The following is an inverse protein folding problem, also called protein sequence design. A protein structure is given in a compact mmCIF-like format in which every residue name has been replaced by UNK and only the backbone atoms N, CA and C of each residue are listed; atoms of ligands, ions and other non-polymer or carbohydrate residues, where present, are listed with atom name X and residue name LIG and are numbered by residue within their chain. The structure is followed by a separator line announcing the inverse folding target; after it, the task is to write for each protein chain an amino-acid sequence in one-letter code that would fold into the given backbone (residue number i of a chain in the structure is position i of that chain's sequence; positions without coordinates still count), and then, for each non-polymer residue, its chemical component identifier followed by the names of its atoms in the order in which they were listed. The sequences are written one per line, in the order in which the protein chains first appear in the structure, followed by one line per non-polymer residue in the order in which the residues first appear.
data_IF_273420188314
#
_entry.id   IF_273420188314
#
_cell.length_a   1.000
_cell.length_b   1.000
_cell.length_c   1.000
_cell.angle_alpha   90.00
_cell.angle_beta   90.00
_cell.angle_gamma   90.00
#
_symmetry.space_group_name_H-M   'P 1'
#
loop_
_entity.id
_entity.type
_entity.pdbx_description
1 polymer ?
#
# COMPACT_ATOMS: atom_id res chain seq x y z
N UNK A 1 -4.32 5.68 25.66
CA UNK A 1 -4.13 6.24 24.40
C UNK A 1 -2.31 5.56 24.44
N UNK A 2 -2.48 4.06 24.34
CA UNK A 2 -1.59 2.91 25.03
C UNK A 2 -1.05 1.70 23.53
N UNK A 3 -2.07 1.74 22.73
CA UNK A 3 -1.88 1.44 21.22
C UNK A 3 -1.86 2.24 20.14
N UNK A 4 -1.39 3.28 19.79
CA UNK A 4 -1.02 4.06 18.55
C UNK A 4 0.48 3.40 18.31
N UNK A 5 1.05 2.96 19.19
CA UNK A 5 2.45 2.54 18.52
C UNK A 5 2.15 1.38 17.23
N UNK A 6 0.82 0.60 17.28
CA UNK A 6 0.98 -0.43 16.25
C UNK A 6 -0.17 0.67 14.86
N UNK A 7 -0.53 1.92 15.31
CA UNK A 7 -1.48 2.39 13.97
C UNK A 7 0.02 3.13 12.95
N UNK A 8 1.29 2.81 13.13
CA UNK A 8 2.40 3.37 12.22
C UNK A 8 2.47 2.70 10.78
N UNK A 9 1.69 1.61 10.63
CA UNK A 9 1.72 1.59 9.14
C UNK A 9 -0.23 0.38 8.49
N UNK A 10 -1.14 1.55 9.43
CA UNK A 10 -1.99 1.53 8.80
C UNK A 10 -2.35 1.81 7.02
N UNK A 11 -1.52 2.61 6.40
CA UNK A 11 -1.75 3.39 5.26
C UNK A 11 -1.82 2.35 4.50
N UNK A 12 -2.83 2.09 4.03
CA UNK A 12 -3.60 1.18 2.76
C UNK A 12 -4.88 2.34 2.27
N UNK A 13 -5.17 2.28 0.98
CA UNK A 13 -7.05 2.55 0.55
C UNK A 13 -7.26 3.98 -0.02
N UNK A 14 -7.30 4.67 -1.34
CA UNK A 14 -8.80 4.09 -1.85
C UNK A 14 -8.92 3.89 -3.58
N UNK A 15 -10.01 3.49 -3.91
CA UNK A 15 -10.78 3.55 -4.63
C UNK A 15 -11.04 1.95 -6.11
N UNK A 16 -11.66 1.31 -5.90
CA UNK A 16 -12.25 1.00 -7.16
C UNK A 16 -13.87 0.52 -7.51
N UNK A 17 -14.36 1.44 -8.12
CA UNK A 17 -16.25 0.55 -8.92
C UNK A 17 -15.74 -0.76 -9.35
N UNK A 18 -16.29 -1.63 -8.81
CA UNK A 18 -16.57 -3.03 -9.36
C UNK A 18 -15.97 -3.83 -10.17
N UNK A 19 -14.97 -4.48 -9.49
CA UNK A 19 -14.10 -5.47 -9.72
C UNK A 19 -14.99 -6.78 -11.05
N UNK A 20 -15.13 -6.76 -12.21
CA UNK A 20 -15.23 -7.78 -12.79
C UNK A 20 -15.13 -8.89 -12.81
N UNK A 21 -15.74 -9.87 -12.45
CA UNK A 21 -15.16 -11.34 -11.57
C UNK A 21 -14.35 -12.30 -12.99
N UNK A 22 -14.22 -12.02 -14.15
CA UNK A 22 -13.47 -12.09 -15.30
C UNK A 22 -12.05 -11.20 -15.34
N UNK A 23 -11.34 -10.96 -14.33
CA UNK A 23 -9.80 -9.92 -14.30
C UNK A 23 -9.12 -11.22 -13.72
N UNK A 24 -7.68 -11.27 -14.15
CA UNK A 24 -6.35 -11.49 -13.99
C UNK A 24 -6.19 -11.55 -12.24
N UNK A 25 -5.84 -12.67 -11.88
CA UNK A 25 -5.32 -11.89 -10.38
C UNK A 25 -4.26 -10.84 -10.47
N UNK A 26 -3.43 -10.52 -11.37
CA UNK A 26 -2.63 -9.50 -11.60
C UNK A 26 -3.55 -8.39 -11.32
N UNK A 27 -4.33 -8.17 -12.53
CA UNK A 27 -5.18 -7.31 -12.85
C UNK A 27 -6.43 -6.85 -11.30
N UNK A 28 -6.41 -7.45 -10.64
CA UNK A 28 -7.26 -7.56 -9.24
C UNK A 28 -6.28 -6.97 -8.48
N UNK A 29 -4.85 -7.55 -8.33
CA UNK A 29 -4.21 -7.23 -7.34
C UNK A 29 -3.30 -5.32 -7.60
N UNK A 30 -3.46 -5.23 -8.77
CA UNK A 30 -3.37 -4.04 -9.37
C UNK A 30 -4.23 -3.11 -9.14
N UNK A 31 -5.45 -3.54 -9.39
CA UNK A 31 -6.92 -2.98 -8.76
C UNK A 31 -7.06 -2.73 -7.27
N UNK A 32 -6.70 -3.56 -6.78
CA UNK A 32 -6.86 -3.58 -4.99
C UNK A 32 -5.19 -2.54 -5.02
N UNK A 33 -4.43 -2.72 -5.37
CA UNK A 33 -3.03 -1.21 -5.11
C UNK A 33 -3.26 -0.35 -4.96
N UNK A 34 -3.55 0.10 -6.39
CA UNK A 34 -4.28 1.17 -6.90
C UNK A 34 -5.12 1.69 -6.01
N UNK A 35 -6.53 1.01 -5.77
CA UNK A 35 -7.58 1.24 -4.68
C UNK A 35 -6.69 1.34 -3.20
N UNK A 36 -5.69 1.18 -2.54
CA UNK A 36 -4.55 0.75 -1.76
C UNK A 36 -3.98 2.44 -1.56
N UNK A 37 -3.69 3.40 -2.56
CA UNK A 37 -3.26 4.51 -2.65
C UNK A 37 -1.75 4.16 -3.24
N UNK A 38 -1.44 2.81 -2.85
CA UNK A 38 0.27 2.17 -2.86
C UNK A 38 1.34 3.22 -3.63
N UNK A 39 1.21 3.83 -4.42
CA UNK A 39 2.27 4.21 -5.29
C UNK A 39 2.41 5.52 -4.87
N UNK A 40 1.34 6.56 -3.51
CA UNK A 40 1.79 7.47 -3.00
C UNK A 40 2.35 7.19 -1.80
N UNK A 41 2.12 6.13 -1.30
CA UNK A 41 2.30 5.28 -0.38
C UNK A 41 3.81 5.09 0.06
N UNK A 42 4.31 4.62 -1.08
CA UNK A 42 5.34 3.98 -1.17
C UNK A 42 6.29 5.25 -1.71
N UNK A 43 5.95 6.45 -2.45
CA UNK A 43 6.58 7.77 -2.88
C UNK A 43 6.89 8.08 -1.37
N UNK A 44 5.92 8.50 -1.02
CA UNK A 44 6.25 9.28 0.54
C UNK A 44 7.05 8.73 1.11
N UNK A 45 6.87 7.71 1.77
CA UNK A 45 8.07 6.65 2.35
C UNK A 45 9.37 6.68 2.11
N UNK A 46 9.55 6.52 0.25
CA UNK A 46 10.56 6.19 -0.12
C UNK A 46 11.81 7.38 0.04
N UNK A 47 10.80 8.87 -0.08
CA UNK A 47 11.67 10.34 -0.13
C UNK A 47 11.64 10.65 1.27
N UNK A 48 11.23 10.19 2.20
CA UNK A 48 11.53 9.74 3.72
C UNK A 48 12.83 9.26 3.96
N UNK A 49 12.58 8.25 3.44
CA UNK A 49 13.66 7.43 3.79
C UNK A 49 15.33 7.77 2.88
N UNK A 50 14.59 7.84 1.84
CA UNK A 50 15.94 9.33 1.20
C UNK A 50 16.50 10.29 1.78
N UNK A 51 15.42 11.30 2.35
CA UNK A 51 16.22 12.54 2.99
C UNK A 51 16.54 11.79 4.46
N UNK A 52 16.37 10.80 5.32
CA UNK A 52 17.26 10.52 6.51
C UNK A 52 18.52 10.50 6.30
N UNK A 53 19.62 10.37 4.71
CA UNK A 53 21.00 10.46 4.61
C UNK A 53 21.13 9.11 5.01
N UNK A 54 20.46 7.81 4.67
CA UNK A 54 21.81 6.63 4.51
C UNK A 54 22.68 6.66 3.24
N UNK A 55 23.70 6.92 3.28
CA UNK A 55 24.33 6.88 2.36
C UNK A 55 24.15 6.01 1.36
N UNK A 56 23.90 4.94 1.63
CA UNK A 56 23.61 3.56 0.70
C UNK A 56 22.29 3.75 -0.28
N UNK A 57 21.58 4.06 0.30
CA UNK A 57 20.09 4.45 -0.23
C UNK A 57 19.97 6.16 -1.14
N UNK A 58 20.72 6.64 -0.23
CA UNK A 58 20.26 7.96 -1.27
C UNK A 58 21.95 8.23 -2.08
N UNK A 59 22.18 7.52 -2.82
CA UNK A 59 22.81 7.52 -4.21
C UNK A 59 21.73 6.38 -4.95
N UNK A 60 20.98 5.49 -4.59
CA UNK A 60 19.98 5.15 -5.68
C UNK A 60 19.64 6.12 -6.74
N UNK A 61 19.46 6.09 -7.93
CA UNK A 61 18.46 6.79 -9.00
C UNK A 61 17.27 7.11 -8.21
N UNK A 62 16.60 5.76 -7.48
CA UNK A 62 15.56 5.95 -7.28
C UNK A 62 15.03 7.03 -6.57
N UNK A 63 16.22 7.23 -5.53
CA UNK A 63 15.77 8.45 -4.75
C UNK A 63 15.90 9.80 -5.38
N UNK A 64 16.70 10.23 -6.27
CA UNK A 64 16.77 11.36 -7.59
C UNK A 64 15.49 11.43 -8.16
N UNK A 65 14.36 10.42 -8.27
CA UNK A 65 13.52 10.40 -9.15
C UNK A 65 12.39 10.19 -8.21
N UNK A 66 12.43 9.54 -6.88
CA UNK A 66 10.80 9.32 -6.41
C UNK A 66 9.53 10.05 -6.83
N UNK A 67 9.82 11.54 -7.23
CA UNK A 67 8.53 11.83 -7.39
C UNK A 67 8.20 11.72 -8.89
N UNK A 68 8.98 11.81 -9.77
CA UNK A 68 8.98 11.25 -11.36
C UNK A 68 8.77 9.44 -11.39
N UNK A 69 8.44 9.07 -10.55
CA UNK A 69 8.19 7.23 -10.53
C UNK A 69 7.04 7.54 -11.01
N UNK A 70 6.95 6.44 -12.35
CA UNK A 70 5.06 6.62 -12.71
C UNK A 70 4.44 5.35 -11.73
N UNK A 71 3.31 6.01 -11.20
CA UNK A 71 2.48 5.08 -10.54
C UNK A 71 2.18 3.65 -11.19
N UNK A 72 2.27 3.64 -11.78
CA UNK A 72 1.82 2.71 -13.37
C UNK A 72 2.90 1.21 -12.86
N UNK A 73 3.99 1.92 -12.80
CA UNK A 73 5.75 1.21 -12.78
C UNK A 73 5.29 0.40 -11.11
N UNK A 74 5.41 1.64 -10.35
CA UNK A 74 5.38 1.06 -8.71
C UNK A 74 4.32 0.00 -8.49
N UNK A 75 3.03 -0.04 -8.84
CA UNK A 75 1.94 -0.76 -8.95
C UNK A 75 2.06 -2.01 -9.34
N UNK A 76 2.64 -2.26 -10.47
CA UNK A 76 2.54 -3.17 -11.59
C UNK A 76 4.32 -4.33 -11.10
N UNK A 77 5.16 -3.40 -10.29
CA UNK A 77 5.99 -4.22 -9.67
C UNK A 77 5.65 -5.02 -8.44
N UNK A 78 4.47 -4.14 -7.64
CA UNK A 78 4.09 -4.34 -6.33
C UNK A 78 3.38 -5.74 -6.50
N UNK A 79 2.11 -5.72 -7.51
CA UNK A 79 1.13 -6.33 -8.13
C UNK A 79 1.76 -8.19 -8.15
N UNK A 80 2.95 -7.77 -8.90
CA UNK A 80 3.79 -9.33 -8.53
C UNK A 80 4.36 -9.94 -7.58
N UNK A 81 4.61 -9.40 -6.44
CA UNK A 81 4.99 -9.61 -5.03
C UNK A 81 4.11 -9.58 -4.41
N UNK A 82 3.09 -8.60 -4.84
CA UNK A 82 1.80 -9.21 -3.79
C UNK A 82 0.86 -10.61 -3.91
N UNK A 83 0.79 -11.06 -5.25
CA UNK A 83 0.29 -12.07 -5.59
C UNK A 83 1.06 -13.47 -5.17
N UNK A 84 2.45 -13.10 -5.07
CA UNK A 84 2.79 -14.48 -4.49
C UNK A 84 2.71 -14.53 -2.55
N UNK A 85 1.94 -13.77 -2.21
CA UNK A 85 1.98 -13.31 -0.84
C UNK A 85 0.93 -13.67 -0.50
N UNK A 86 -0.51 -13.33 -1.18
CA UNK A 86 -1.80 -13.34 -1.26
C UNK A 86 -2.53 -13.80 -2.10
N UNK A 87 -3.66 -14.60 -1.68
CA UNK A 87 -4.43 -15.71 -2.58
C UNK A 87 -5.31 -14.70 -3.55
N UNK A 88 -5.87 -15.06 -4.68
CA UNK A 88 -6.50 -14.54 -5.35
C UNK A 88 -8.08 -14.47 -4.58
N UNK A 89 -8.22 -15.38 -3.95
CA UNK A 89 -9.59 -15.47 -3.00
C UNK A 89 -9.64 -14.43 -2.11
N UNK A 90 -8.52 -14.32 -1.21
CA UNK A 90 -8.34 -13.31 -0.45
C UNK A 90 -7.85 -11.93 -1.24
N UNK A 91 -7.76 -12.01 -2.30
CA UNK A 91 -7.65 -10.31 -3.04
C UNK A 91 -9.04 -10.16 -3.40
N UNK A 92 -9.98 -11.01 -3.27
CA UNK A 92 -11.59 -10.40 -3.90
C UNK A 92 -11.65 -9.94 -2.37
N UNK A 93 -11.74 -10.94 -1.75
CA UNK A 93 -12.36 -10.44 0.04
C UNK A 93 -11.45 -8.88 -0.07
N UNK A 94 -10.52 -8.91 0.18
CA UNK A 94 -9.69 -7.75 -0.01
C UNK A 94 -10.64 -6.37 -0.40
N UNK A 95 -10.61 -6.33 -2.07
CA UNK A 95 -11.22 -5.90 -2.75
C UNK A 95 -12.94 -5.47 -2.01
N UNK A 96 -13.15 -6.79 -1.85
CA UNK A 96 -15.23 -6.28 -1.06
C UNK A 96 -15.21 -5.33 -0.12
N UNK A 97 -14.30 -5.51 0.65
CA UNK A 97 -13.76 -4.76 2.27
C UNK A 97 -13.41 -3.59 1.47
N UNK A 98 -12.63 -3.03 0.88
CA UNK A 98 -12.10 -1.77 0.49
C UNK A 98 -12.78 -1.30 -0.49
N UNK A 99 -13.58 -1.84 -1.31
CA UNK A 99 -14.71 -1.18 -2.60
C UNK A 99 -15.66 -0.74 -1.87
N UNK A 100 -16.39 -1.51 -0.48
CA UNK A 100 -17.25 -0.71 0.29
C UNK A 100 -17.64 0.28 0.47
N UNK A 101 -18.44 1.11 0.93
CA UNK A 101 -18.93 2.47 1.35
C UNK A 101 -17.63 3.12 2.71
N UNK A 102 -17.80 1.62 3.69
CA UNK A 102 -16.53 2.14 4.52
C UNK A 102 -15.57 1.91 4.68
N UNK A 103 -15.06 0.59 3.13
CA UNK A 103 -13.65 0.97 2.80
C UNK A 103 -13.12 1.92 2.55
N UNK A 104 -13.97 2.83 1.28
CA UNK A 104 -13.77 3.87 0.57
C UNK A 104 -13.89 4.92 1.69
N UNK A 105 -14.28 5.10 2.55
CA UNK A 105 -14.31 6.74 3.66
C UNK A 105 -13.40 6.12 4.38
N UNK A 106 -12.59 5.15 5.23
CA UNK A 106 -11.70 4.74 5.72
C UNK A 106 -10.46 5.35 4.75
N UNK A 107 -10.11 4.45 4.29
CA UNK A 107 -9.01 4.59 3.23
C UNK A 107 -8.43 6.06 3.13
N UNK A 108 -9.80 7.23 2.51
CA UNK A 108 -9.48 8.15 1.84
C UNK A 108 -9.08 8.84 3.69
N UNK A 109 -9.70 8.35 5.02
CA UNK A 109 -9.04 9.18 6.21
C UNK A 109 -7.78 9.18 6.31
N UNK A 110 -6.98 7.81 5.63
CA UNK A 110 -5.99 7.33 6.08
C UNK A 110 -4.74 7.81 5.45
N UNK A 111 -5.35 8.28 4.30
CA UNK A 111 -4.47 8.78 3.48
C UNK A 111 -4.19 10.45 3.54
N UNK A 112 -5.12 10.83 4.28
CA UNK A 112 -5.44 12.19 4.92
C UNK A 112 -4.13 12.67 6.11
N UNK A 113 -4.91 10.97 7.15
CA UNK A 113 -3.91 11.35 8.14
C UNK A 113 -2.66 11.15 8.13
N UNK A 114 -2.10 10.19 6.72
CA UNK A 114 -0.47 10.04 6.71
C UNK A 114 0.09 11.32 5.69
N UNK A 115 -0.92 12.21 5.03
CA UNK A 115 -0.37 13.53 4.83
C UNK A 115 -0.60 14.58 5.31
N UNK A 116 -0.88 14.69 6.44
CA UNK A 116 -1.31 15.81 7.30
C UNK A 116 -1.07 15.70 8.84
N UNK A 117 -0.83 13.91 9.53
CA UNK A 117 -0.77 13.95 10.77
C UNK A 117 -2.01 14.31 11.83
N UNK A 118 -3.12 14.57 10.85
CA UNK A 118 -4.19 14.85 11.97
C UNK A 118 -5.05 13.25 12.11
N UNK A 119 -5.55 13.53 13.62
CA UNK A 119 -6.01 12.40 14.10
C UNK A 119 -7.17 12.57 14.21
N UNK A 120 -8.39 13.34 13.60
CA UNK A 120 -9.71 13.23 13.68
C UNK A 120 -10.29 13.31 12.40
N UNK A 121 -9.30 12.87 11.03
CA UNK A 121 -9.86 12.20 9.89
C UNK A 121 -10.53 10.59 10.05
N UNK A 122 -10.80 9.82 11.02
CA UNK A 122 -11.01 8.84 10.96
C UNK A 122 -12.13 8.58 12.06
N UNK A 123 -13.24 8.36 12.38
CA UNK A 123 -14.00 7.98 13.61
C UNK A 123 -14.00 7.35 14.25
N UNK A 124 -14.33 6.67 15.70
CA UNK A 124 -14.15 5.87 16.50
C UNK A 124 -14.89 4.14 15.84
N UNK A 125 -15.77 4.80 15.35
CA UNK A 125 -16.85 3.42 14.12
C UNK A 125 -15.85 2.93 13.60
N UNK A 126 -15.02 3.90 12.37
CA UNK A 126 -13.99 3.72 11.00
C UNK A 126 -12.74 2.88 12.02
N UNK A 127 -12.25 3.02 13.15
CA UNK A 127 -11.45 2.86 13.49
C UNK A 127 -11.54 0.70 14.15
N UNK A 128 -12.66 1.35 14.81
CA UNK A 128 -13.75 -0.23 15.33
C UNK A 128 -14.05 -1.05 13.93
N UNK A 129 -14.23 -0.64 12.61
CA UNK A 129 -14.07 -1.33 11.95
C UNK A 129 -12.85 -1.87 11.23
N UNK A 130 -11.98 -1.07 11.10
CA UNK A 130 -10.47 -1.84 11.05
C UNK A 130 -9.75 -2.78 12.24
N UNK A 131 -10.27 -2.81 13.44
CA UNK A 131 -9.83 -3.44 14.19
C UNK A 131 -10.50 -4.94 13.89
N UNK A 132 -11.70 -4.96 13.53
CA UNK A 132 -12.15 -5.91 13.30
C UNK A 132 -11.53 -6.38 11.90
N UNK A 133 -11.49 -5.84 11.18
CA UNK A 133 -10.75 -6.48 9.61
C UNK A 133 -9.75 -6.69 9.85
N UNK A 134 -8.44 -5.67 10.97
CA UNK A 134 -7.42 -6.55 11.42
C UNK A 134 -6.97 -7.80 11.89
N UNK A 135 -8.12 -8.81 11.90
CA UNK A 135 -8.44 -9.78 12.65
C UNK A 135 -8.24 -10.51 11.81
N UNK A 136 -8.95 -10.42 10.60
CA UNK A 136 -9.35 -11.72 9.39
C UNK A 136 -8.30 -12.05 8.85
N UNK A 137 -8.32 -13.28 7.98
CA UNK A 137 -7.09 -14.04 7.49
C UNK A 137 -6.69 -12.83 5.96
N UNK A 138 -7.44 -12.86 5.15
CA UNK A 138 -7.46 -11.78 4.44
C UNK A 138 -6.21 -10.89 4.60
N UNK A 139 -6.75 -9.85 5.65
CA UNK A 139 -5.86 -8.42 6.02
C UNK A 139 -4.52 -8.97 6.94
N UNK A 140 -4.64 -10.51 7.37
CA UNK A 140 -3.23 -11.07 7.73
C UNK A 140 -2.24 -11.50 7.05
N UNK A 141 -3.08 -11.98 5.61
CA UNK A 141 -2.08 -12.22 4.33
C UNK A 141 -1.52 -10.83 3.84
N UNK A 142 -2.18 -10.22 3.85
CA UNK A 142 -2.21 -8.32 2.68
C UNK A 142 -0.63 -8.57 3.71
N UNK A 143 -0.64 -8.18 5.37
CA UNK A 143 0.27 -7.74 6.21
C UNK A 143 1.14 -8.22 5.83
N UNK A 144 1.44 -9.76 6.09
CA UNK A 144 2.42 -10.82 5.49
C UNK A 144 3.39 -10.34 4.11
N UNK A 145 2.41 -9.55 3.63
CA UNK A 145 3.30 -8.83 1.97
C UNK A 145 3.94 -7.37 2.80
N UNK A 146 3.75 -6.60 4.00
CA UNK A 146 4.03 -5.45 4.09
C UNK A 146 5.15 -5.41 4.52
N UNK A 147 4.53 -6.51 5.62
CA UNK A 147 5.86 -6.61 6.97
C UNK A 147 6.70 -7.39 6.36
N UNK A 148 6.90 -7.78 5.39
CA UNK A 148 8.44 -8.36 4.39
C UNK A 148 9.15 -7.47 4.07
N UNK A 149 10.31 -6.84 4.69
CA UNK A 149 11.10 -6.33 4.67
C UNK A 149 12.15 -6.63 3.16
N UNK A 150 11.86 -8.06 2.48
CA UNK A 150 12.86 -8.38 1.64
C UNK A 150 11.71 -8.05 0.20
N UNK A 151 10.47 -8.02 0.43
CA UNK A 151 9.54 -7.85 -0.45
C UNK A 151 9.98 -6.38 -0.78
N UNK A 152 9.74 -5.30 0.23
CA UNK A 152 9.73 -3.86 0.54
C UNK A 152 11.04 -3.49 -0.63
N UNK A 153 11.98 -4.55 -0.02
CA UNK A 153 13.67 -4.42 -0.28
C UNK A 153 14.09 -4.60 -2.52
N UNK A 154 12.82 -5.75 -2.66
CA UNK A 154 12.61 -6.43 -4.11
C UNK A 154 12.04 -5.39 -5.00
N UNK A 155 11.02 -4.76 -4.36
CA UNK A 155 10.64 -3.74 -4.92
C UNK A 155 11.24 -2.80 -5.59
N UNK A 156 12.02 -2.20 -4.45
CA UNK A 156 13.28 -0.90 -4.84
C UNK A 156 14.13 -1.00 -5.68
N UNK A 157 14.83 -2.46 -5.44
CA UNK A 157 15.92 -3.09 -6.59
C UNK A 157 14.87 -3.04 -7.66
N UNK A 158 14.16 -3.69 -8.17
CA UNK A 158 13.53 -3.91 -9.72
C UNK A 158 13.10 -2.87 -10.24
N UNK A 159 12.38 -1.50 -9.23
CA UNK A 159 12.52 -0.44 -9.36
C UNK A 159 14.08 0.44 -9.76
N UNK A 160 14.75 0.25 -9.16
CA UNK A 160 16.08 0.89 -9.73
C UNK A 160 17.04 0.54 -10.49
N UNK A 161 16.49 -1.10 -10.97
CA UNK A 161 17.12 -1.65 -12.28
C UNK A 161 16.57 -1.29 -13.45
N UNK A 162 15.08 -1.05 -13.62
CA UNK A 162 14.57 0.16 -14.50
C UNK A 162 15.19 1.22 -15.12
N UNK A 163 15.60 2.01 -13.88
CA UNK A 163 15.54 3.50 -13.69
C UNK A 163 17.24 3.46 -13.94
N UNK A 164 18.00 2.34 -13.81
CA UNK A 164 19.73 2.25 -14.78
C UNK A 164 19.39 1.86 -16.18
N UNK A 165 18.70 1.19 -16.76
CA UNK A 165 18.35 0.87 -18.04
C UNK A 165 17.97 1.77 -19.13
N UNK A 166 17.45 3.05 -18.70
CA UNK A 166 17.08 4.12 -18.82
C UNK A 166 17.78 4.91 -18.68
#
# INVERSE_FOLDING_TARGET
MKNIKYILFVCVVAYMPFVNANLSHMDKSISLLNTLHYSAIFKNTLLKECDKGLQQVTSLKICKQSETLSDEMIVRIAAKHFISNVSESDTDKLIAFWGGSDGVRISNGLLVWQQTGRLDVLTDSDVYILEKFNQTAENKASTAFVDDVNVSVQIILEIEEILRNQ
#
